data_IF_215874957262
#
_entry.id   IF_215874957262
#
_cell.length_a   1.000
_cell.length_b   1.000
_cell.length_c   1.000
_cell.angle_alpha   90.00
_cell.angle_beta   90.00
_cell.angle_gamma   90.00
#
_symmetry.space_group_name_H-M   'P 1'
#
loop_
_entity.id
_entity.type
_entity.pdbx_description
1 polymer ?
#
# COMPACT_ATOMS: atom_id res chain seq x y z
N UNK A 1 -7.86 -0.66 33.15
CA UNK A 1 -7.39 0.06 32.98
C UNK A 1 -8.14 1.10 33.48
N UNK A 2 -9.31 1.24 33.61
CA UNK A 2 -10.95 2.02 33.97
C UNK A 2 -10.69 1.25 35.75
N UNK A 3 -10.67 0.27 35.82
CA UNK A 3 -11.26 -0.30 37.20
C UNK A 3 -9.82 -0.36 38.40
N UNK A 4 -8.58 0.25 37.47
CA UNK A 4 -7.36 0.37 38.54
C UNK A 4 -7.37 1.84 38.51
N UNK A 5 -7.88 2.41 38.19
CA UNK A 5 -8.14 4.05 38.24
C UNK A 5 -9.30 4.52 39.20
N UNK A 6 -10.28 3.91 39.09
CA UNK A 6 -11.42 3.96 39.81
C UNK A 6 -11.01 3.60 41.51
N UNK A 7 -10.54 2.37 41.80
CA UNK A 7 -9.70 1.77 42.84
C UNK A 7 -8.88 2.57 43.32
N UNK A 8 -7.36 3.27 42.59
CA UNK A 8 -6.57 4.48 43.18
C UNK A 8 -7.07 5.53 43.62
N UNK A 9 -8.18 6.60 42.90
CA UNK A 9 -8.95 6.99 43.22
C UNK A 9 -9.83 7.21 44.67
N UNK A 10 -10.48 5.80 44.82
CA UNK A 10 -10.94 5.32 45.66
C UNK A 10 -9.57 5.64 47.09
N UNK A 11 -8.62 4.55 47.08
CA UNK A 11 -7.82 4.28 47.83
C UNK A 11 -7.42 5.49 47.98
N UNK A 12 -7.36 6.88 47.37
CA UNK A 12 -6.64 8.13 47.86
C UNK A 12 -7.04 9.16 48.71
N UNK A 13 -8.77 8.97 48.82
CA UNK A 13 -9.73 9.12 49.82
C UNK A 13 -9.88 8.28 51.23
N UNK A 14 -9.50 7.13 51.01
CA UNK A 14 -9.83 6.56 52.00
C UNK A 14 -8.84 6.07 53.14
N UNK A 15 -8.95 6.46 54.53
CA UNK A 15 -8.08 6.37 55.82
C UNK A 15 -7.65 4.20 56.05
N UNK A 16 -6.67 4.23 55.97
CA UNK A 16 -6.19 3.36 56.16
C UNK A 16 -7.41 2.65 57.07
N UNK A 17 -7.31 2.66 58.54
CA UNK A 17 -7.87 2.40 59.64
C UNK A 17 -8.97 1.59 59.37
N UNK A 18 -9.90 1.91 58.03
CA UNK A 18 -11.27 1.56 58.29
C UNK A 18 -11.36 0.53 57.10
N UNK A 19 -12.53 -0.02 57.18
CA UNK A 19 -12.97 -1.69 56.74
C UNK A 19 -13.01 -1.25 55.50
N UNK A 20 -13.41 -0.41 54.76
CA UNK A 20 -13.40 0.35 53.54
C UNK A 20 -11.69 -0.06 52.84
N UNK A 21 -10.71 0.59 53.90
CA UNK A 21 -9.62 -0.24 53.23
C UNK A 21 -9.21 -1.27 52.55
N UNK A 22 -10.11 -2.11 53.67
CA UNK A 22 -9.74 -3.99 53.17
C UNK A 22 -10.43 -3.94 51.74
N UNK A 23 -11.71 -3.84 51.94
CA UNK A 23 -12.48 -4.10 50.67
C UNK A 23 -11.40 -3.48 49.23
N UNK A 24 -11.06 -2.34 49.47
CA UNK A 24 -10.36 -1.82 47.94
C UNK A 24 -8.80 -2.40 48.15
N UNK A 25 -8.26 -2.93 48.98
CA UNK A 25 -6.97 -3.95 48.84
C UNK A 25 -7.69 -5.08 48.31
N UNK A 26 -8.55 -5.63 48.80
CA UNK A 26 -9.17 -6.92 47.81
C UNK A 26 -9.65 -6.63 46.65
N UNK A 27 -9.98 -5.32 46.33
CA UNK A 27 -10.56 -4.93 45.07
C UNK A 27 -8.97 -5.24 43.95
N UNK A 28 -7.91 -4.50 44.74
CA UNK A 28 -6.32 -4.68 44.11
C UNK A 28 -6.03 -6.31 43.57
N UNK A 29 -6.01 -7.26 44.61
CA UNK A 29 -6.48 -8.43 44.40
C UNK A 29 -7.08 -9.11 43.17
N UNK A 30 -8.12 -8.62 43.22
CA UNK A 30 -8.51 -8.96 41.99
C UNK A 30 -8.24 -8.52 40.42
N UNK A 31 -7.87 -7.22 40.50
CA UNK A 31 -7.72 -6.46 39.31
C UNK A 31 -6.17 -7.55 39.19
N UNK A 32 -5.48 -7.62 39.90
CA UNK A 32 -4.01 -9.02 39.79
C UNK A 32 -4.22 -10.08 39.12
N UNK A 33 -5.48 -10.61 39.90
CA UNK A 33 -5.50 -12.09 39.15
C UNK A 33 -6.81 -11.86 37.82
N UNK A 34 -7.17 -10.97 37.61
CA UNK A 34 -8.06 -10.51 36.21
C UNK A 34 -7.34 -10.46 35.23
N UNK A 35 -6.12 -9.61 35.39
CA UNK A 35 -5.16 -9.46 35.01
C UNK A 35 -4.15 -10.57 34.52
N UNK A 36 -4.45 -11.75 35.35
CA UNK A 36 -3.19 -13.09 35.03
C UNK A 36 -4.22 -13.31 33.58
N UNK A 37 -5.16 -13.67 33.53
CA UNK A 37 -6.50 -14.33 32.65
C UNK A 37 -5.94 -13.60 31.44
N UNK A 38 -5.76 -12.30 31.40
CA UNK A 38 -5.14 -11.71 30.26
C UNK A 38 -4.10 -11.70 29.63
N UNK A 39 -3.20 -11.63 30.98
CA UNK A 39 -1.87 -12.35 30.26
C UNK A 39 -1.17 -13.04 29.96
N UNK A 40 -2.24 -14.89 30.20
CA UNK A 40 -2.19 -15.67 28.87
C UNK A 40 -2.30 -15.19 27.81
N UNK A 41 -3.76 -15.19 27.65
CA UNK A 41 -3.91 -14.45 26.20
C UNK A 41 -2.99 -13.26 25.23
N UNK A 42 -2.48 -12.48 26.18
CA UNK A 42 -1.57 -11.52 25.29
C UNK A 42 0.02 -12.13 25.41
N UNK A 43 0.51 -13.35 25.75
CA UNK A 43 1.58 -14.17 25.65
C UNK A 43 1.28 -15.35 24.51
N UNK A 44 0.33 -15.46 24.36
CA UNK A 44 -0.42 -16.16 23.18
C UNK A 44 -0.85 -15.38 21.95
N UNK A 45 -0.99 -14.56 22.42
CA UNK A 45 -0.97 -13.48 20.56
C UNK A 45 0.26 -13.10 20.48
N UNK A 46 1.32 -12.59 21.40
CA UNK A 46 2.53 -12.27 21.40
C UNK A 46 3.78 -13.57 20.36
N UNK A 47 3.30 -15.00 20.72
CA UNK A 47 3.84 -15.91 20.16
C UNK A 47 3.19 -15.98 18.46
N UNK A 48 2.26 -15.46 18.41
CA UNK A 48 1.99 -15.69 16.92
C UNK A 48 2.16 -14.55 16.34
N UNK A 49 2.54 -13.38 16.78
CA UNK A 49 2.94 -12.22 16.32
C UNK A 49 4.38 -11.57 16.54
N UNK A 50 5.39 -12.12 15.90
CA UNK A 50 6.40 -11.57 15.96
C UNK A 50 6.85 -10.35 16.15
N UNK A 51 6.77 -9.43 15.77
CA UNK A 51 6.54 -7.90 15.49
C UNK A 51 6.42 -7.10 16.94
N UNK A 52 5.43 -7.94 17.92
CA UNK A 52 4.37 -7.22 18.70
C UNK A 52 5.11 -8.36 20.38
N UNK A 53 6.24 -9.30 20.06
CA UNK A 53 6.54 -10.32 21.32
C UNK A 53 7.56 -9.46 22.51
N UNK A 54 8.32 -8.74 21.80
CA UNK A 54 8.98 -8.50 23.04
C UNK A 54 8.32 -7.63 23.64
N UNK A 55 7.74 -5.98 23.07
CA UNK A 55 6.63 -5.53 23.88
C UNK A 55 5.98 -5.67 24.67
N UNK A 56 5.33 -6.73 24.33
CA UNK A 56 3.77 -7.38 25.12
C UNK A 56 4.55 -7.91 26.48
N UNK A 57 6.02 -9.05 25.65
CA UNK A 57 6.26 -9.62 27.12
C UNK A 57 6.59 -8.73 28.19
N UNK A 58 7.57 -7.61 27.64
CA UNK A 58 7.93 -6.42 28.59
C UNK A 58 7.04 -5.78 29.45
N UNK A 59 6.03 -5.39 29.01
CA UNK A 59 5.03 -4.78 29.17
C UNK A 59 4.14 -5.64 30.46
N UNK A 60 3.80 -6.47 30.19
CA UNK A 60 3.23 -7.74 31.04
C UNK A 60 3.74 -8.06 31.88
N UNK A 61 5.14 -7.98 31.63
CA UNK A 61 6.23 -8.53 33.19
C UNK A 61 6.35 -7.13 33.96
N UNK A 62 6.55 -6.15 33.57
CA UNK A 62 6.31 -4.49 34.38
C UNK A 62 4.81 -4.71 34.79
N UNK A 63 4.00 -5.09 34.31
CA UNK A 63 2.57 -4.78 35.14
C UNK A 63 2.37 -5.69 36.00
N UNK A 64 3.12 -6.93 35.86
CA UNK A 64 3.24 -8.13 36.74
C UNK A 64 3.74 -7.44 38.38
N UNK A 65 4.89 -7.04 38.08
CA UNK A 65 5.87 -6.63 39.24
C UNK A 65 5.24 -5.32 39.50
N UNK A 66 4.67 -4.42 38.59
CA UNK A 66 3.73 -3.37 39.47
C UNK A 66 2.77 -3.52 40.41
N UNK A 67 1.50 -4.74 40.00
CA UNK A 67 0.62 -5.04 40.63
C UNK A 67 1.56 -6.02 42.05
N UNK A 68 2.37 -6.58 41.97
CA UNK A 68 2.76 -7.23 43.09
C UNK A 68 3.11 -6.23 44.13
N UNK A 69 4.64 -5.11 43.95
CA UNK A 69 4.72 -4.08 44.77
C UNK A 69 3.63 -3.47 45.38
N UNK A 70 2.45 -2.67 44.28
CA UNK A 70 1.57 -2.01 44.54
C UNK A 70 0.76 -2.88 46.05
N UNK A 71 0.63 -4.11 46.04
CA UNK A 71 -0.73 -4.80 46.56
C UNK A 71 0.86 -5.36 47.88
N UNK A 72 2.27 -5.12 47.65
CA UNK A 72 2.88 -5.84 49.62
C UNK A 72 2.65 -3.78 50.12
N UNK A 73 3.15 -2.95 48.97
CA UNK A 73 2.44 -1.54 49.86
C UNK A 73 1.62 -0.99 50.65
N UNK A 74 0.30 -2.05 49.72
CA UNK A 74 -1.35 -1.91 50.55
C UNK A 74 -1.17 -2.87 52.17
N UNK A 75 -0.73 -3.58 52.01
CA UNK A 75 -0.62 -4.73 52.93
C UNK A 75 0.12 -4.01 54.15
N UNK A 76 0.49 -3.00 53.75
CA UNK A 76 1.94 -2.34 54.75
C UNK A 76 1.21 -0.89 55.10
N UNK A 77 0.25 -0.69 54.62
CA UNK A 77 -0.46 0.80 54.61
C UNK A 77 0.34 1.56 54.01
N UNK A 78 1.32 1.35 53.17
CA UNK A 78 1.88 2.66 52.80
C UNK A 78 1.29 2.97 51.05
N UNK A 79 0.76 3.52 51.37
CA UNK A 79 -0.54 4.41 50.39
C UNK A 79 0.44 5.18 49.14
N UNK A 80 1.02 6.00 50.27
CA UNK A 80 1.72 6.76 48.62
C UNK A 80 2.38 6.14 47.83
N UNK A 81 3.32 4.93 48.52
CA UNK A 81 4.39 4.11 47.43
C UNK A 81 3.22 3.75 46.40
N UNK A 82 2.19 2.39 47.05
CA UNK A 82 1.56 1.57 46.25
C UNK A 82 0.67 2.55 45.03
N UNK A 83 0.53 4.28 45.43
CA UNK A 83 -0.36 4.85 44.31
C UNK A 83 1.19 4.85 43.57
N UNK A 84 2.55 5.03 43.44
CA UNK A 84 3.20 4.92 42.24
C UNK A 84 3.09 4.12 41.29
N UNK A 85 3.18 2.50 41.88
CA UNK A 85 3.44 1.32 41.42
C UNK A 85 1.84 1.22 40.57
N UNK A 86 0.56 1.94 41.20
CA UNK A 86 -0.54 1.24 40.45
C UNK A 86 -0.68 2.78 39.33
N UNK A 87 -0.16 3.79 39.26
CA UNK A 87 0.40 4.58 38.16
C UNK A 87 0.63 4.36 37.06
N UNK A 88 2.00 3.19 37.59
CA UNK A 88 2.87 3.04 36.49
C UNK A 88 2.61 1.43 35.25
N UNK A 89 1.46 0.66 36.64
CA UNK A 89 0.40 -0.18 35.95
C UNK A 89 -0.45 0.33 35.07
N UNK A 90 -1.28 1.45 35.17
CA UNK A 90 -1.83 2.10 34.73
C UNK A 90 -1.22 2.78 33.23
N UNK A 91 -0.31 2.97 33.09
CA UNK A 91 1.14 3.46 32.09
C UNK A 91 1.15 2.41 31.30
N UNK A 92 1.63 1.62 31.58
CA UNK A 92 1.82 0.47 31.14
C UNK A 92 0.71 -0.63 30.01
N UNK A 93 -0.40 -1.00 30.97
CA UNK A 93 -1.63 -1.36 30.67
C UNK A 93 -2.18 -0.55 29.63
N UNK A 94 -1.97 0.99 29.57
CA UNK A 94 -2.68 2.19 27.99
C UNK A 94 -1.39 1.56 27.30
N UNK A 95 0.02 1.76 27.16
CA UNK A 95 1.07 1.13 26.37
C UNK A 95 0.64 -0.09 25.22
N UNK A 96 0.18 -1.08 26.15
CA UNK A 96 -0.29 -1.88 25.70
C UNK A 96 -1.36 -2.25 25.27
N UNK A 97 -2.36 -1.51 25.35
CA UNK A 97 -3.25 -1.15 24.60
C UNK A 97 -3.30 -0.25 23.64
N UNK A 98 -2.82 0.68 23.54
CA UNK A 98 -2.38 1.68 22.59
C UNK A 98 -1.37 0.36 21.16
N UNK A 99 0.10 -0.09 21.40
CA UNK A 99 0.75 -1.15 20.76
C UNK A 99 -0.72 -1.51 20.25
N UNK A 100 -0.98 -2.69 21.24
CA UNK A 100 -2.69 -3.70 20.40
C UNK A 100 -3.31 -2.84 19.28
N UNK A 101 -3.87 -1.93 19.98
CA UNK A 101 -4.61 -1.26 18.70
C UNK A 101 -4.11 -0.37 17.24
N UNK A 102 -2.94 0.08 17.28
CA UNK A 102 -2.08 0.31 16.51
C UNK A 102 -1.28 -0.73 15.29
N UNK A 103 -1.15 -2.35 16.10
CA UNK A 103 -1.27 -3.60 15.23
C UNK A 103 -2.50 -3.61 14.68
N UNK A 104 -3.29 -3.93 15.37
CA UNK A 104 -4.68 -4.39 15.12
C UNK A 104 -5.10 -2.78 13.78
N UNK A 105 -5.09 -2.28 13.84
CA UNK A 105 -5.13 -1.10 13.05
C UNK A 105 -3.67 -1.53 11.57
N UNK A 106 -2.58 -1.58 11.63
CA UNK A 106 -1.76 -1.97 11.22
C UNK A 106 -1.93 -3.67 9.96
N UNK A 107 -2.61 -4.48 11.02
CA UNK A 107 -3.04 -5.92 10.03
C UNK A 107 -4.46 -5.38 9.42
N UNK A 108 -5.05 -4.29 9.79
CA UNK A 108 -6.37 -4.79 9.13
C UNK A 108 -5.87 -3.88 8.27
N UNK A 109 -4.79 -3.05 7.80
CA UNK A 109 -4.89 -2.04 6.65
C UNK A 109 -3.91 -2.78 5.55
N UNK A 110 -3.18 -3.93 5.91
CA UNK A 110 -2.66 -4.85 5.17
C UNK A 110 -3.77 -6.24 5.10
N UNK A 111 -4.57 -6.49 5.41
CA UNK A 111 -5.46 -7.07 5.28
C UNK A 111 -6.67 -6.25 4.17
N UNK A 112 -6.97 -5.14 4.66
CA UNK A 112 -7.50 -4.33 3.67
C UNK A 112 -7.07 -4.33 2.27
N UNK A 113 -5.53 -4.03 2.22
CA UNK A 113 -5.03 -4.19 1.05
C UNK A 113 -4.36 -5.45 0.04
N UNK A 114 -4.94 -6.77 1.15
CA UNK A 114 -4.50 -8.09 0.80
C UNK A 114 -6.04 -8.16 -0.24
N UNK A 115 -7.02 -8.01 0.21
CA UNK A 115 -8.13 -8.23 0.10
C UNK A 115 -8.46 -8.02 -1.24
N UNK A 116 -8.79 -8.21 -2.67
CA UNK A 116 -8.78 -8.06 -3.92
C UNK A 116 -10.59 -8.66 -3.90
N UNK A 117 -11.49 -7.44 -3.57
CA UNK A 117 -12.75 -7.42 -3.49
C UNK A 117 -13.65 -8.12 -2.73
N UNK A 118 -14.20 -6.41 -1.87
CA UNK A 118 -15.85 -6.95 -1.63
C UNK A 118 -15.90 -5.52 -0.80
N UNK A 119 -15.62 -4.17 -1.56
CA UNK A 119 -16.76 -3.40 -1.32
C UNK A 119 -17.76 -3.50 -2.52
N UNK A 120 -18.72 -4.58 -1.85
CA UNK A 120 -20.08 -4.06 -2.40
C UNK A 120 -20.88 -2.99 -1.42
N UNK A 121 -20.72 -2.08 -2.36
CA UNK A 121 -21.60 -0.52 -1.96
C UNK A 121 -22.61 -0.91 -2.75
N UNK A 122 -23.84 -1.57 -2.62
CA UNK A 122 -24.85 -1.96 -3.34
C UNK A 122 -25.70 -1.01 -3.83
N UNK A 123 -24.91 -0.36 -5.47
CA UNK A 123 -25.97 0.07 -6.62
C UNK A 123 -25.99 -0.33 -7.75
N UNK A 124 -27.01 -0.88 -7.78
CA UNK A 124 -27.55 -2.35 -9.20
C UNK A 124 -27.73 -1.28 -10.14
N UNK A 125 -26.72 -1.85 -10.74
CA UNK A 125 -26.99 -1.14 -12.62
C UNK A 125 -25.43 -1.12 -13.44
N UNK A 126 -25.05 -1.66 -13.92
CA UNK A 126 -24.20 -1.61 -14.93
C UNK A 126 -22.63 -2.76 -15.17
N UNK A 127 -23.55 -3.87 -16.34
CA UNK A 127 -22.70 -4.17 -17.08
C UNK A 127 -20.88 -4.84 -17.02
N UNK A 128 -20.62 -5.82 -16.78
CA UNK A 128 -19.27 -6.42 -16.54
C UNK A 128 -17.69 -5.60 -16.68
N UNK A 129 -16.97 -6.16 -16.21
CA UNK A 129 -15.54 -6.38 -16.95
C UNK A 129 -15.16 -6.62 -16.48
N UNK A 130 -13.51 -7.08 -15.80
CA UNK A 130 -12.05 -7.21 -15.45
C UNK A 130 -11.60 -7.24 -14.41
N UNK A 131 -10.66 -8.74 -14.00
CA UNK A 131 -9.64 -8.27 -13.29
C UNK A 131 -9.37 -7.12 -13.05
N UNK A 132 -9.37 -6.07 -12.32
CA UNK A 132 -8.25 -4.84 -12.08
C UNK A 132 -7.52 -5.52 -10.37
N UNK A 133 -6.11 -5.29 -11.06
CA UNK A 133 -5.35 -4.20 -11.63
C UNK A 133 -5.47 -3.17 -11.32
N UNK A 134 -5.38 -2.87 -9.80
CA UNK A 134 -5.22 -1.77 -9.10
C UNK A 134 -4.10 -1.46 -8.86
N UNK A 135 -3.39 -0.66 -9.83
CA UNK A 135 -2.63 0.25 -8.99
C UNK A 135 -2.57 0.73 -7.54
N UNK A 136 -2.17 0.81 -6.84
CA UNK A 136 -1.65 1.55 -5.73
C UNK A 136 -1.17 2.88 -6.68
N UNK A 137 -2.32 3.73 -6.05
CA UNK A 137 -1.90 5.04 -6.80
C UNK A 137 -0.42 5.73 -6.60
N UNK A 138 0.76 5.33 -7.09
CA UNK A 138 2.23 5.79 -7.28
C UNK A 138 2.07 7.33 -6.47
N UNK A 139 1.13 8.47 -6.63
CA UNK A 139 0.56 9.49 -5.84
C UNK A 139 1.12 9.57 -4.55
N UNK A 140 0.59 8.17 -3.69
CA UNK A 140 0.24 8.43 -2.67
C UNK A 140 1.69 8.22 -1.38
N UNK A 141 2.95 7.33 -2.17
CA UNK A 141 3.80 7.34 -1.95
C UNK A 141 4.65 8.77 -1.74
N UNK A 142 4.37 9.04 -3.26
CA UNK A 142 5.36 10.93 -3.13
C UNK A 142 4.68 11.99 -1.95
N UNK A 143 2.87 11.88 -1.78
CA UNK A 143 2.65 12.60 -1.01
C UNK A 143 3.18 12.38 0.26
N UNK A 144 3.44 11.11 0.82
CA UNK A 144 3.98 10.04 2.35
C UNK A 144 5.49 10.86 2.37
N UNK A 145 6.07 10.92 1.23
CA UNK A 145 7.50 10.95 1.33
C UNK A 145 7.78 12.57 1.33
N UNK A 146 6.67 13.79 0.89
CA UNK A 146 6.56 14.96 1.12
C UNK A 146 6.24 15.36 2.27
N UNK A 147 5.23 14.75 2.90
CA UNK A 147 5.18 14.66 4.66
C UNK A 147 6.33 14.27 5.56
N UNK A 148 7.18 13.15 4.68
CA UNK A 148 8.25 12.89 5.70
C UNK A 148 9.02 13.91 5.56
N UNK A 149 9.55 15.22 4.56
CA UNK A 149 10.22 15.45 4.43
C UNK A 149 10.24 17.22 5.28
N UNK A 150 8.94 16.71 5.50
CA UNK A 150 8.20 18.67 6.71
C UNK A 150 8.62 18.15 7.65
N UNK A 151 8.35 16.70 8.44
CA UNK A 151 8.41 16.08 9.43
C UNK A 151 10.07 16.19 9.95
N UNK A 152 11.11 15.74 9.04
CA UNK A 152 12.53 16.14 9.21
C UNK A 152 12.99 17.60 9.04
N UNK A 153 12.50 18.07 8.53
CA UNK A 153 12.75 20.05 8.76
C UNK A 153 12.31 20.04 9.62
N UNK A 154 11.03 20.36 10.44
CA UNK A 154 10.87 20.58 11.82
C UNK A 154 11.43 19.86 13.13
N UNK A 155 12.18 18.89 12.88
CA UNK A 155 13.23 18.11 13.71
C UNK A 155 14.63 18.63 13.41
N UNK A 156 15.27 19.33 12.56
CA UNK A 156 16.32 19.61 12.24
C UNK A 156 16.10 21.31 12.37
N UNK A 157 15.05 22.20 12.31
CA UNK A 157 14.84 23.50 12.35
C UNK A 157 14.80 23.02 14.53
N UNK A 158 14.43 22.58 14.84
CA UNK A 158 14.30 22.23 16.39
C UNK A 158 15.72 22.11 16.74
N UNK A 159 16.73 21.26 16.28
CA UNK A 159 17.74 21.00 16.78
C UNK A 159 18.64 22.26 16.82
N UNK A 160 18.86 23.09 15.12
CA UNK A 160 19.35 24.31 15.27
C UNK A 160 19.10 25.49 16.52
N UNK A 161 17.54 25.63 17.22
CA UNK A 161 17.82 25.81 18.15
C UNK A 161 17.99 25.63 19.32
N UNK A 162 18.72 24.43 19.23
CA UNK A 162 19.24 23.78 20.86
C UNK A 162 18.42 23.04 21.54
N UNK A 163 17.21 22.74 20.76
CA UNK A 163 16.65 21.67 21.52
C UNK A 163 16.69 20.51 20.77
N UNK A 164 17.48 19.13 20.90
CA UNK A 164 17.69 18.04 20.33
C UNK A 164 16.40 17.73 20.00
N UNK A 165 15.73 17.08 19.17
CA UNK A 165 14.69 16.43 18.50
C UNK A 165 14.24 15.08 19.37
N UNK A 166 13.08 15.40 20.01
CA UNK A 166 12.50 14.28 21.13
C UNK A 166 13.38 12.58 20.35
N UNK A 167 13.18 11.94 21.48
CA UNK A 167 13.33 10.28 21.00
C UNK A 167 12.14 9.72 20.75
N UNK A 168 11.22 9.95 20.84
CA UNK A 168 9.65 9.98 19.83
C UNK A 168 9.77 10.34 18.63
N UNK A 169 10.22 11.57 18.03
CA UNK A 169 10.20 12.31 16.84
C UNK A 169 10.98 11.38 16.10
N UNK A 170 11.89 10.83 16.37
CA UNK A 170 13.04 10.48 15.57
C UNK A 170 12.56 9.12 15.55
N UNK A 171 11.66 8.32 16.43
CA UNK A 171 11.34 7.35 16.13
C UNK A 171 10.10 6.86 15.06
N UNK A 172 9.03 8.01 15.14
CA UNK A 172 8.15 8.17 14.56
C UNK A 172 8.25 8.33 13.21
N UNK A 173 9.38 8.79 12.61
CA UNK A 173 10.46 9.77 11.52
C UNK A 173 10.86 7.93 10.96
N UNK A 174 11.50 7.52 12.11
CA UNK A 174 11.84 5.89 11.39
C UNK A 174 10.91 4.80 10.92
N UNK A 175 9.76 5.10 11.30
CA UNK A 175 8.79 3.92 11.69
C UNK A 175 8.25 4.45 10.36
N UNK A 176 8.06 5.75 9.69
CA UNK A 176 6.98 6.43 8.47
C UNK A 176 7.98 5.88 7.44
N UNK A 177 9.31 5.93 7.41
CA UNK A 177 10.60 5.69 6.57
C UNK A 177 10.33 4.13 6.01
N UNK A 178 10.71 3.26 6.95
CA UNK A 178 10.04 1.81 7.01
C UNK A 178 9.01 0.98 6.39
N UNK A 179 7.80 2.00 6.43
CA UNK A 179 6.38 1.58 6.31
C UNK A 179 6.43 2.11 4.52
N UNK A 180 7.26 3.33 3.95
CA UNK A 180 7.44 3.93 2.75
C UNK A 180 8.19 3.04 1.58
N UNK A 181 9.04 2.32 2.19
CA UNK A 181 10.68 1.47 2.09
C UNK A 181 9.88 -0.11 1.68
N UNK A 182 8.86 -0.07 2.86
CA UNK A 182 8.38 -1.48 2.66
C UNK A 182 7.20 -1.67 0.80
N UNK A 183 6.33 -0.28 1.04
CA UNK A 183 5.40 0.26 -0.46
C UNK A 183 6.29 0.14 -1.31
N UNK A 184 7.50 0.40 -1.23
CA UNK A 184 8.45 1.06 -2.75
C UNK A 184 8.67 -0.52 -3.35
N UNK A 185 9.26 -1.30 -2.35
CA UNK A 185 10.17 -2.87 -2.25
C UNK A 185 8.69 -3.69 -3.27
N UNK A 186 7.23 -3.48 -2.49
CA UNK A 186 6.53 -4.54 -3.01
C UNK A 186 5.59 -4.11 -4.46
N UNK A 187 5.63 -2.44 -4.83
CA UNK A 187 5.96 -1.90 -6.01
C UNK A 187 6.65 -2.68 -7.35
N UNK A 188 8.38 -2.62 -6.29
CA UNK A 188 9.31 -3.16 -7.35
C UNK A 188 9.38 -4.35 -8.13
N UNK A 189 8.97 -5.24 -6.74
CA UNK A 189 8.23 -6.69 -6.95
C UNK A 189 7.36 -7.16 -7.88
N UNK A 190 5.84 -6.40 -8.09
CA UNK A 190 4.57 -6.22 -9.09
C UNK A 190 5.39 -6.07 -10.16
N UNK A 191 6.46 -4.89 -10.30
CA UNK A 191 6.65 -4.24 -11.70
C UNK A 191 7.21 -5.62 -12.45
N UNK A 192 8.20 -5.97 -11.78
CA UNK A 192 9.38 -7.60 -11.87
C UNK A 192 8.10 -8.54 -12.49
N UNK A 193 7.68 -8.66 -11.42
CA UNK A 193 6.49 -9.90 -11.99
C UNK A 193 5.76 -9.38 -13.40
N UNK A 194 5.56 -8.49 -13.85
CA UNK A 194 5.31 -8.03 -14.91
C UNK A 194 5.34 -7.83 -16.13
N UNK A 195 6.78 -7.97 -16.02
CA UNK A 195 7.82 -8.38 -17.12
C UNK A 195 7.75 -6.50 -17.37
N UNK A 196 7.81 -5.59 -16.74
CA UNK A 196 8.68 -4.72 -17.02
C UNK A 196 9.78 -4.39 -16.00
N UNK A 197 10.80 -4.39 -16.59
CA UNK A 197 12.47 -5.16 -16.11
C UNK A 197 12.62 -4.13 -14.76
N UNK A 198 13.53 -4.68 -13.93
CA UNK A 198 13.35 -4.02 -12.81
C UNK A 198 13.99 -2.35 -13.25
N UNK A 199 13.31 -1.19 -12.75
CA UNK A 199 14.04 0.07 -13.00
C UNK A 199 15.21 0.42 -11.84
N UNK A 200 16.27 0.03 -12.46
CA UNK A 200 17.61 0.22 -11.62
C UNK A 200 17.24 1.72 -10.56
N UNK A 201 16.50 2.92 -11.18
CA UNK A 201 16.44 3.86 -10.41
C UNK A 201 15.41 3.82 -8.85
N UNK A 202 14.83 2.91 -9.03
CA UNK A 202 13.70 2.64 -7.92
C UNK A 202 14.76 1.49 -6.87
N UNK A 203 15.56 0.35 -6.84
CA UNK A 203 16.31 0.06 -6.11
C UNK A 203 17.56 0.81 -5.34
N UNK A 204 18.05 2.22 -5.98
CA UNK A 204 19.03 2.93 -5.44
C UNK A 204 17.93 4.20 -4.86
N UNK A 205 16.89 4.56 -4.92
CA UNK A 205 15.57 5.24 -4.13
C UNK A 205 15.50 3.82 -3.18
N UNK A 206 15.35 2.57 -2.46
CA UNK A 206 15.50 1.55 -1.62
C UNK A 206 16.52 1.84 -0.67
N UNK A 207 17.74 1.82 -1.37
CA UNK A 207 18.90 1.85 -0.57
C UNK A 207 19.27 3.02 -0.13
N UNK A 208 18.73 4.31 -0.72
CA UNK A 208 18.86 5.28 -0.02
C UNK A 208 17.85 5.81 1.10
N UNK A 209 16.97 4.95 1.30
CA UNK A 209 15.72 5.37 2.29
C UNK A 209 16.40 4.29 3.38
N UNK A 210 17.43 3.16 3.41
CA UNK A 210 17.63 2.74 4.08
C UNK A 210 18.53 3.31 5.04
N UNK A 211 19.40 3.82 4.19
CA UNK A 211 20.67 4.96 5.16
C UNK A 211 20.03 6.04 5.65
N UNK A 212 18.97 6.51 4.99
CA UNK A 212 17.84 7.19 6.16
C UNK A 212 17.09 6.67 6.98
N UNK A 213 17.04 5.33 7.25
CA UNK A 213 16.62 4.89 8.19
C UNK A 213 17.96 4.68 9.23
N UNK A 214 18.51 4.13 9.06
CA UNK A 214 19.68 4.02 9.78
C UNK A 214 20.29 5.08 10.60
N UNK A 215 20.20 6.16 9.75
CA UNK A 215 20.26 7.61 10.35
C UNK A 215 19.79 8.25 11.58
N UNK A 216 18.35 7.85 11.15
CA UNK A 216 17.18 8.10 12.32
C UNK A 216 16.90 7.22 13.55
N UNK A 217 17.53 6.38 13.42
CA UNK A 217 17.20 5.09 14.36
C UNK A 217 18.41 5.57 15.55
N UNK A 218 19.81 6.34 14.51
CA UNK A 218 21.33 6.37 15.71
C UNK A 218 20.37 7.88 16.14
N UNK A 219 19.46 8.82 15.86
CA UNK A 219 19.01 9.78 16.33
C UNK A 219 20.11 10.89 15.24
N UNK A 220 20.62 10.81 14.49
CA UNK A 220 21.67 11.35 13.64
C UNK A 220 20.77 11.72 12.35
N UNK A 221 20.46 13.40 12.19
CA UNK A 221 19.84 14.32 11.67
C UNK A 221 20.86 15.60 11.08
N UNK A 222 21.81 15.21 9.77
CA UNK A 222 22.86 15.86 9.07
C UNK A 222 22.02 16.66 8.15
N UNK A 223 22.55 17.59 7.34
CA UNK A 223 22.26 18.41 6.16
C UNK A 223 22.33 16.84 4.49
N UNK A 224 22.98 15.75 5.38
CA UNK A 224 23.53 14.73 4.30
C UNK A 224 22.00 13.76 3.95
N UNK A 225 21.67 13.86 5.59
CA UNK A 225 20.29 12.84 5.56
C UNK A 225 19.16 13.92 5.26
N UNK A 226 19.44 15.01 4.79
CA UNK A 226 18.06 15.83 4.58
C UNK A 226 18.16 16.27 2.88
N UNK A 227 19.18 16.20 2.70
CA UNK A 227 19.70 16.35 1.21
C UNK A 227 19.24 14.89 0.41
N UNK A 228 19.79 14.00 1.07
CA UNK A 228 18.69 12.35 1.15
C UNK A 228 17.92 12.46 0.31
N UNK A 229 16.77 12.62 1.65
CA UNK A 229 15.67 12.70 1.46
C UNK A 229 14.64 13.90 0.14
N UNK A 230 15.22 14.98 0.16
CA UNK A 230 15.30 15.39 -1.41
C UNK A 230 15.29 15.06 -2.24
N UNK A 231 16.20 14.61 -2.54
CA UNK A 231 16.60 13.73 -3.92
C UNK A 231 15.81 12.57 -3.89
N UNK A 232 15.14 11.71 -2.88
CA UNK A 232 14.44 10.61 -2.66
C UNK A 232 13.04 11.30 -3.37
N UNK A 233 12.75 12.39 -2.61
CA UNK A 233 11.78 12.64 -3.29
C UNK A 233 11.68 13.34 -4.60
N UNK A 234 12.48 13.83 -5.25
CA UNK A 234 12.59 14.02 -6.35
C UNK A 234 13.01 13.18 -7.29
N UNK A 235 13.43 12.55 -7.08
CA UNK A 235 13.37 10.81 -8.45
C UNK A 235 12.06 10.03 -8.07
N UNK A 236 11.13 10.49 -7.48
CA UNK A 236 9.82 9.78 -6.89
C UNK A 236 9.40 10.45 -7.68
N UNK A 237 9.55 11.69 -7.91
CA UNK A 237 8.17 12.80 -8.77
C UNK A 237 8.03 12.98 -10.31
N UNK A 238 9.43 12.52 -10.43
CA UNK A 238 10.41 11.97 -11.60
C UNK A 238 9.86 10.57 -12.47
N UNK A 239 10.11 9.30 -11.66
CA UNK A 239 9.99 8.46 -11.74
C UNK A 239 8.27 8.51 -11.82
N UNK A 240 7.22 9.05 -11.44
CA UNK A 240 5.72 9.16 -11.37
C UNK A 240 4.97 9.86 -12.63
N UNK A 241 6.17 11.14 -12.93
CA UNK A 241 5.81 11.87 -14.28
C UNK A 241 5.62 10.71 -15.59
N UNK A 242 7.10 10.08 -15.48
CA UNK A 242 7.73 9.25 -16.54
C UNK A 242 6.25 8.35 -16.71
N UNK A 243 5.61 7.52 -15.49
CA UNK A 243 4.80 6.48 -15.35
C UNK A 243 3.60 6.73 -15.96
N UNK A 244 3.03 7.93 -15.93
CA UNK A 244 1.99 8.66 -16.46
C UNK A 244 2.19 8.53 -17.64
N UNK A 245 3.24 9.43 -18.35
CA UNK A 245 3.57 10.03 -19.60
C UNK A 245 3.22 8.38 -20.48
N UNK A 246 4.15 7.31 -19.89
CA UNK A 246 4.22 5.96 -20.66
C UNK A 246 2.24 5.79 -20.78
N UNK A 247 1.48 5.53 -19.83
CA UNK A 247 -0.13 5.43 -20.04
C UNK A 247 -0.32 6.45 -20.97
N UNK A 248 -0.27 7.51 -21.38
CA UNK A 248 -0.64 8.39 -22.35
C UNK A 248 -0.43 7.85 -23.61
N UNK A 249 0.67 7.14 -23.55
CA UNK A 249 1.58 6.72 -25.21
C UNK A 249 1.03 5.66 -25.46
N UNK A 250 0.38 4.94 -23.91
CA UNK A 250 0.02 3.30 -24.76
C UNK A 250 -0.99 3.75 -25.17
N UNK A 251 -2.59 4.38 -24.54
CA UNK A 251 -3.65 4.90 -25.35
C UNK A 251 -3.40 5.56 -26.26
N UNK A 252 -2.82 6.80 -26.70
CA UNK A 252 -2.67 7.02 -28.32
C UNK A 252 -2.20 6.14 -29.11
N UNK A 253 -1.64 4.80 -28.69
CA UNK A 253 -0.92 3.96 -29.90
C UNK A 253 -2.29 3.04 -30.14
N UNK A 254 -3.35 3.17 -29.39
CA UNK A 254 -4.98 2.56 -29.49
C UNK A 254 -5.97 3.31 -30.74
N UNK A 255 -5.97 2.13 -31.72
CA UNK A 255 -6.65 3.00 -32.98
C UNK A 255 -5.88 3.46 -34.13
N UNK A 256 -5.30 2.61 -34.66
CA UNK A 256 -4.57 2.37 -35.93
C UNK A 256 -6.15 2.06 -37.01
N UNK A 257 -6.77 2.82 -37.73
CA UNK A 257 -7.77 2.44 -38.20
C UNK A 257 -7.12 1.14 -39.47
N UNK A 258 -7.93 0.00 -39.20
CA UNK A 258 -7.68 -0.89 -40.29
C UNK A 258 -8.23 -0.22 -41.76
N UNK A 259 -7.35 0.06 -43.48
CA UNK A 259 -7.68 0.46 -44.71
C UNK A 259 -8.88 -0.82 -44.26
N UNK A 260 -9.68 -0.68 -44.62
CA UNK A 260 -10.65 -1.42 -45.23
C UNK A 260 -11.08 -1.56 -46.61
N UNK A 261 -10.46 -1.88 -47.01
CA UNK A 261 -10.58 -1.89 -49.19
C UNK A 261 -12.59 -2.21 -49.05
N UNK A 262 -13.12 -1.18 -49.57
CA UNK A 262 -14.45 -1.35 -49.91
C UNK A 262 -14.37 -2.18 -50.90
N UNK A 263 -15.03 -3.08 -50.44
CA UNK A 263 -15.58 -3.89 -51.50
C UNK A 263 -16.65 -3.69 -52.69
N UNK A 264 -16.32 -4.01 -53.96
CA UNK A 264 -17.14 -3.86 -55.04
C UNK A 264 -18.96 -4.37 -54.90
N UNK A 265 -19.76 -3.35 -54.90
CA UNK A 265 -21.57 -3.89 -54.42
C UNK A 265 -21.60 -5.22 -55.18
N UNK A 266 -22.37 -6.23 -54.30
CA UNK A 266 -22.56 -7.19 -55.08
C UNK A 266 -23.66 -7.06 -56.51
N UNK A 267 -24.16 -6.11 -56.58
CA UNK A 267 -24.94 -5.63 -58.36
C UNK A 267 -23.73 -5.28 -59.25
N UNK A 268 -22.42 -4.90 -58.90
CA UNK A 268 -21.48 -4.35 -59.92
C UNK A 268 -20.56 -5.47 -60.15
N UNK A 269 -20.33 -6.67 -58.85
CA UNK A 269 -20.22 -7.73 -59.31
C UNK A 269 -20.51 -8.78 -60.34
N UNK A 270 -21.89 -8.80 -60.26
CA UNK A 270 -23.02 -9.51 -60.97
C UNK A 270 -22.08 -9.00 -62.40
N UNK A 271 -22.34 -7.80 -62.50
CA UNK A 271 -22.70 -6.99 -63.75
C UNK A 271 -21.43 -7.35 -64.21
N UNK A 272 -20.28 -7.43 -63.62
CA UNK A 272 -18.73 -7.16 -63.98
C UNK A 272 -18.63 -8.64 -64.67
N UNK A 273 -19.15 -9.96 -63.34
CA UNK A 273 -19.09 -10.96 -64.19
C UNK A 273 -19.89 -11.40 -65.33
N UNK A 274 -21.17 -10.96 -65.35
CA UNK A 274 -21.29 -11.58 -66.78
C UNK A 274 -21.00 -10.68 -68.32
N UNK A 275 -20.50 -9.61 -67.95
CA UNK A 275 -19.55 -8.78 -69.02
C UNK A 275 -18.71 -9.51 -69.19
N UNK A 276 -17.53 -10.37 -68.42
CA UNK A 276 -16.43 -11.02 -68.20
C UNK A 276 -17.13 -12.22 -69.19
N UNK A 277 -18.08 -12.92 -68.62
CA UNK A 277 -18.20 -14.33 -69.52
C UNK A 277 -18.85 -14.00 -70.99
N UNK A 278 -19.49 -12.84 -71.05
CA UNK A 278 -20.07 -12.14 -72.03
C UNK A 278 -19.13 -12.24 -73.18
N UNK A 279 -17.47 -11.61 -73.07
CA UNK A 279 -16.41 -11.74 -73.32
C UNK A 279 -15.75 -12.68 -73.95
N UNK A 280 -15.59 -13.24 -72.68
CA UNK A 280 -14.76 -15.12 -72.59
C UNK A 280 -15.76 -16.24 -73.91
N UNK A 281 -17.00 -15.49 -74.27
CA UNK A 281 -17.54 -16.26 -74.88
C UNK A 281 -16.87 -16.14 -76.06
N UNK A 282 -16.36 -15.20 -76.54
CA UNK A 282 -15.89 -14.39 -77.53
C UNK A 282 -14.23 -14.70 -77.79
N UNK A 283 -13.46 -14.79 -76.62
CA UNK A 283 -12.38 -15.18 -76.69
C UNK A 283 -12.30 -16.80 -77.18
N UNK A 284 -12.68 -17.78 -76.42
CA UNK A 284 -13.72 -19.12 -76.82
C UNK A 284 -13.84 -19.26 -78.16
N UNK A 285 -12.55 -18.77 -79.10
CA UNK A 285 -12.77 -19.07 -80.57
C UNK A 285 -12.88 -20.52 -80.72
N UNK A 286 -13.74 -20.99 -81.65
CA UNK A 286 -14.35 -22.66 -81.63
C UNK A 286 -12.60 -22.68 -82.27
N UNK A 287 -12.28 -24.19 -81.74
CA UNK A 287 -10.94 -24.37 -82.25
C UNK A 287 -10.28 -24.88 -83.74
N UNK A 288 -11.70 -24.38 -84.63
CA UNK A 288 -11.51 -24.46 -86.01
C UNK A 288 -11.21 -24.07 -86.78
N UNK A 289 -11.08 -22.53 -86.58
CA UNK A 289 -10.95 -21.54 -87.31
C UNK A 289 -9.49 -21.03 -87.49
N UNK A 290 -8.95 -21.01 -89.11
CA UNK A 290 -7.69 -20.60 -89.59
C UNK A 290 -7.07 -19.68 -89.16
N UNK A 291 -5.89 -19.62 -89.02
CA UNK A 291 -4.83 -18.83 -88.17
C UNK A 291 -5.23 -16.94 -88.53
N UNK A 292 -5.30 -17.17 -89.86
CA UNK A 292 -5.42 -16.06 -90.51
C UNK A 292 -6.73 -15.06 -90.32
N UNK A 293 -7.61 -15.59 -89.78
CA UNK A 293 -8.86 -15.17 -88.85
C UNK A 293 -8.73 -15.05 -87.58
N UNK A 294 -8.27 -15.35 -86.92
CA UNK A 294 -7.73 -15.14 -85.47
C UNK A 294 -7.10 -13.93 -85.34
N UNK A 295 -6.12 -13.97 -86.42
CA UNK A 295 -5.61 -12.41 -86.33
C UNK A 295 -6.59 -10.85 -86.61
N UNK A 296 -7.38 -11.21 -87.70
CA UNK A 296 -8.24 -10.40 -87.77
C UNK A 296 -9.30 -9.57 -86.73
N UNK A 297 -9.93 -11.03 -86.16
CA UNK A 297 -10.81 -10.64 -85.11
C UNK A 297 -10.13 -9.81 -83.72
N UNK A 298 -8.79 -10.53 -83.88
CA UNK A 298 -8.06 -9.58 -82.72
C UNK A 298 -7.52 -8.40 -82.58
N UNK A 299 -7.68 -8.06 -84.23
CA UNK A 299 -7.34 -6.54 -84.53
C UNK A 299 -8.78 -5.70 -84.25
N UNK A 300 -9.71 -6.60 -84.73
CA UNK A 300 -11.14 -5.51 -84.46
C UNK A 300 -11.70 -5.72 -82.93
N UNK A 301 -11.53 -6.10 -82.46
CA UNK A 301 -11.51 -6.25 -80.37
C UNK A 301 -10.67 -5.13 -80.08
N UNK A 302 -8.99 -5.08 -80.45
CA UNK A 302 -8.43 -3.78 -80.22
C UNK A 302 -8.59 -2.83 -80.47
N UNK A 303 -9.46 -2.47 -81.63
CA UNK A 303 -10.24 -1.12 -82.27
C UNK A 303 -10.85 -1.06 -81.39
N UNK A 304 -11.83 -1.67 -80.71
CA UNK A 304 -13.51 -1.45 -80.13
C UNK A 304 -12.79 -1.07 -78.75
N UNK A 305 -11.42 -1.40 -78.50
CA UNK A 305 -11.04 -1.36 -76.66
C UNK A 305 -10.67 0.46 -76.96
N UNK A 306 -10.16 0.62 -77.96
CA UNK A 306 -9.66 1.80 -78.03
C UNK A 306 -10.41 3.47 -78.29
N UNK A 307 -11.91 2.58 -78.31
CA UNK A 307 -12.94 4.21 -78.34
C UNK A 307 -13.79 3.60 -76.88
#
# INVERSE_FOLDING_TARGET
SFDQEGLANSLNVTKANTPKYVELVQGQFKLKDDFEIIEDSLIALSNRVSEIQSFVIEKVAEVKVNFKESLTNLEERKIPQSKDYQRRTMTNLNDLALMLAESMDQMQQQAAASMPGSQMCDKPGGKGKGKKGGKEPSDKISDGQQGMQESLDKIGKGQKGGKLGSAKDFAQAAAKQAALRKALQDIQKDRQEQGKGADGGLQEIIDEMNKIEIDLVNKKLNNETLKRQQDIVTRLLEAEKADRQREFDNKRKAEIGTDKKRELPPSLQDYLKKREAEIEMYKSISPELRPYYKYLVDKYYKALKSN
#
